data_IF_786613497131
#
_entry.id   IF_786613497131
#
_cell.length_a   1.000
_cell.length_b   1.000
_cell.length_c   1.000
_cell.angle_alpha   90.00
_cell.angle_beta   90.00
_cell.angle_gamma   90.00
#
_symmetry.space_group_name_H-M   'P 1'
#
loop_
_entity.id
_entity.type
_entity.pdbx_description
1 polymer ?
#
# COMPACT_ATOMS: atom_id res chain seq x y z
N UNK A 1 -7.73 8.01 -12.75
CA UNK A 1 -7.13 7.50 -13.58
C UNK A 1 -6.32 7.61 -13.04
N UNK A 2 -5.13 5.87 -13.46
CA UNK A 2 -4.36 5.65 -12.28
C UNK A 2 -2.85 5.92 -13.22
N UNK A 3 -2.10 5.98 -12.37
CA UNK A 3 -0.81 6.54 -13.25
C UNK A 3 0.00 4.99 -13.79
N UNK A 4 0.90 5.40 -14.74
CA UNK A 4 1.76 4.36 -15.63
C UNK A 4 2.24 3.11 -14.49
N UNK A 5 2.88 3.54 -12.91
CA UNK A 5 3.88 2.42 -12.71
C UNK A 5 2.64 2.30 -11.49
N UNK A 6 1.69 3.21 -10.97
CA UNK A 6 0.91 2.61 -9.96
C UNK A 6 -0.56 2.55 -10.10
N UNK A 7 -0.87 1.40 -10.04
CA UNK A 7 -2.73 1.25 -10.68
C UNK A 7 -3.49 1.46 -9.19
N UNK A 8 -3.29 2.38 -8.75
CA UNK A 8 -4.49 3.01 -7.80
C UNK A 8 -5.08 4.30 -8.02
N UNK A 9 -6.40 4.01 -7.96
CA UNK A 9 -7.69 4.80 -7.90
C UNK A 9 -7.61 6.41 -6.86
N UNK A 10 -8.12 7.33 -7.45
CA UNK A 10 -7.91 8.41 -6.22
C UNK A 10 -8.95 8.37 -4.88
N UNK A 11 -7.71 7.99 -3.93
CA UNK A 11 -8.38 7.50 -2.39
C UNK A 11 -8.19 6.01 -1.97
N UNK A 12 -7.73 5.26 -2.84
CA UNK A 12 -6.96 4.17 -2.59
C UNK A 12 -5.61 4.46 -1.78
N UNK A 13 -4.49 5.56 -2.20
CA UNK A 13 -3.43 5.91 -1.23
C UNK A 13 -3.74 6.49 0.20
N UNK A 14 -4.25 6.07 1.43
CA UNK A 14 -4.09 7.06 2.32
C UNK A 14 -3.29 8.19 2.36
N UNK A 15 -3.43 9.08 3.07
CA UNK A 15 -2.40 10.62 3.12
C UNK A 15 -1.23 9.90 3.87
N UNK A 16 -0.94 8.95 4.76
CA UNK A 16 0.38 8.25 5.64
C UNK A 16 0.78 7.68 4.31
N UNK A 17 1.82 7.52 4.20
CA UNK A 17 2.27 5.78 3.52
C UNK A 17 4.11 5.81 4.06
N UNK A 18 4.42 4.59 4.01
CA UNK A 18 5.50 3.84 4.68
C UNK A 18 6.18 3.44 2.63
N UNK A 19 7.25 3.82 2.55
CA UNK A 19 7.90 3.33 0.95
C UNK A 19 9.11 2.50 1.81
N UNK A 20 9.32 1.34 1.83
CA UNK A 20 10.06 0.17 1.67
C UNK A 20 10.40 0.37 0.13
N UNK A 21 11.93 -0.41 0.52
CA UNK A 21 13.02 -0.42 -0.90
C UNK A 21 12.20 -1.90 -2.14
N UNK A 22 11.76 -2.64 -0.83
CA UNK A 22 11.35 -3.90 -1.18
C UNK A 22 9.98 -4.76 -1.15
N UNK A 23 9.71 -4.64 -2.32
CA UNK A 23 8.16 -5.47 -2.70
C UNK A 23 7.88 -6.42 -1.11
N UNK A 24 8.44 -7.15 -1.06
CA UNK A 24 8.07 -8.32 0.09
C UNK A 24 8.08 -7.73 1.64
N UNK A 25 8.95 -6.95 1.65
CA UNK A 25 8.64 -5.87 3.00
C UNK A 25 7.65 -5.66 2.78
N UNK A 26 6.91 -4.72 1.58
CA UNK A 26 5.89 -3.41 1.90
C UNK A 26 4.54 -4.74 2.35
N UNK A 27 4.44 -6.27 1.53
CA UNK A 27 3.26 -7.42 1.97
C UNK A 27 3.46 -7.63 3.38
N UNK A 28 5.22 -7.79 3.68
CA UNK A 28 4.88 -8.25 5.14
C UNK A 28 4.42 -6.94 6.68
N UNK A 29 4.90 -5.89 6.00
CA UNK A 29 4.35 -4.77 6.77
C UNK A 29 2.77 -4.81 6.71
N UNK A 30 2.38 -4.65 5.49
CA UNK A 30 0.65 -4.98 5.42
C UNK A 30 -0.22 -6.02 5.81
N UNK A 31 0.36 -7.39 5.80
CA UNK A 31 -0.06 -7.70 6.29
C UNK A 31 -0.42 -8.19 8.16
N UNK A 32 0.82 -7.69 8.77
CA UNK A 32 1.21 -8.03 9.69
C UNK A 32 1.04 -7.25 10.81
N UNK A 33 0.75 -6.05 10.11
CA UNK A 33 0.23 -4.21 11.17
C UNK A 33 -0.42 -3.80 10.70
N UNK A 34 -1.11 -4.37 9.81
CA UNK A 34 -2.65 -3.36 8.89
C UNK A 34 -3.38 -4.32 9.32
N UNK A 35 -4.78 -3.64 9.66
CA UNK A 35 -6.09 -4.16 9.71
C UNK A 35 -6.52 -3.57 8.48
N UNK A 36 -7.40 -5.18 7.94
CA UNK A 36 -8.40 -4.73 6.76
C UNK A 36 -7.39 -4.41 5.75
N UNK A 37 -5.86 -4.83 5.17
CA UNK A 37 -5.16 -4.40 4.04
C UNK A 37 -5.43 -4.71 3.01
N UNK A 38 -5.88 -3.82 1.85
CA UNK A 38 -6.07 -4.50 0.21
C UNK A 38 -4.93 -3.59 0.02
N UNK A 39 -4.65 -4.81 -1.13
CA UNK A 39 -3.68 -4.12 -2.26
C UNK A 39 -4.14 -3.88 -3.59
N UNK A 40 -4.09 -2.34 -3.46
CA UNK A 40 -4.45 -1.60 -4.95
C UNK A 40 -3.22 -1.25 -6.27
N UNK A 41 -2.36 -1.88 -5.99
CA UNK A 41 -1.30 -2.05 -7.14
C UNK A 41 -0.24 -3.33 -6.86
N UNK A 42 -0.36 -3.67 -8.01
CA UNK A 42 1.25 -4.66 -8.10
C UNK A 42 1.87 -4.72 -9.37
N UNK A 43 1.07 -3.44 -10.07
CA UNK A 43 2.40 -3.14 -11.13
C UNK A 43 4.00 -3.57 -11.27
N UNK A 44 4.40 -3.53 -11.98
CA UNK A 44 6.10 -4.06 -12.17
C UNK A 44 6.63 -4.70 -10.90
N UNK A 45 5.76 -5.15 -10.38
CA UNK A 45 6.39 -5.57 -8.64
C UNK A 45 6.28 -4.61 -7.78
N UNK A 46 5.93 -3.37 -8.02
CA UNK A 46 5.51 -2.70 -6.62
C UNK A 46 4.37 -3.15 -5.97
N UNK A 47 4.49 -3.39 -4.79
CA UNK A 47 3.12 -4.12 -3.99
C UNK A 47 3.09 -2.75 -2.98
N UNK A 48 1.31 -2.27 -3.18
CA UNK A 48 0.92 -0.98 -2.24
C UNK A 48 -0.32 -1.80 -2.25
N UNK A 49 -0.51 -1.37 -0.76
CA UNK A 49 -1.50 -1.89 0.60
C UNK A 49 -1.66 -0.72 0.79
N UNK A 50 -3.35 -0.67 1.44
CA UNK A 50 -3.71 0.43 2.12
C UNK A 50 -4.44 -0.21 2.99
N UNK A 51 -4.64 -0.06 4.45
CA UNK A 51 -5.98 -0.16 5.91
C UNK A 51 -5.47 0.15 6.67
N UNK A 52 -5.63 -0.08 7.74
CA UNK A 52 -5.63 0.80 9.12
C UNK A 52 -4.49 0.49 10.13
N UNK A 53 -3.60 1.93 10.78
CA UNK A 53 -2.92 1.13 11.71
C UNK A 53 -3.94 2.08 13.12
N UNK A 54 -4.06 1.06 14.47
CA UNK A 54 -4.95 1.96 15.41
C UNK A 54 -5.79 3.00 14.99
N UNK A 55 -6.72 2.33 14.15
CA UNK A 55 -7.97 3.03 13.56
C UNK A 55 -7.65 4.12 12.59
N UNK A 56 -6.28 4.43 12.05
CA UNK A 56 -5.80 5.61 10.99
C UNK A 56 -5.44 4.86 9.70
N UNK A 57 -6.06 5.00 8.68
CA UNK A 57 -5.60 5.01 7.24
C UNK A 57 -3.95 5.26 7.44
N UNK A 58 -3.72 4.01 6.74
CA UNK A 58 -1.81 3.88 6.26
C UNK A 58 -1.79 2.74 5.52
N UNK A 59 -0.79 3.23 4.04
CA UNK A 59 -0.56 2.49 3.42
C UNK A 59 0.66 2.35 3.21
N UNK A 60 1.38 1.12 2.57
CA UNK A 60 2.86 0.85 2.32
C UNK A 60 2.90 0.63 0.86
N UNK A 61 3.95 1.14 0.28
CA UNK A 61 4.13 0.43 -0.71
C UNK A 61 5.80 0.41 -1.14
N UNK A 62 6.21 -0.35 -1.79
CA UNK A 62 7.71 -1.13 -2.56
C UNK A 62 7.62 -1.60 -3.68
#
# INVERSE_FOLDING_TARGET
MSSLHIAAEKGEIAERILLPGDPLRAKYIAENFLDGAKEYTSIRNILGYTGTYNGVPVSVQG
#
